data_IF_528507213092
#
_entry.id   IF_528507213092
#
_cell.length_a   1.000
_cell.length_b   1.000
_cell.length_c   1.000
_cell.angle_alpha   90.00
_cell.angle_beta   90.00
_cell.angle_gamma   90.00
#
_symmetry.space_group_name_H-M   'P 1'
#
loop_
_entity.id
_entity.type
_entity.pdbx_description
1 polymer ?
#
# COMPACT_ATOMS: atom_id res chain seq x y z
N UNK A 1 -32.76 8.07 -8.31
CA UNK A 1 -31.61 7.90 -9.20
C UNK A 1 -30.81 8.50 -8.25
N UNK A 2 -30.26 9.45 -8.03
CA UNK A 2 -29.01 10.23 -6.89
C UNK A 2 -28.72 9.39 -5.90
N UNK A 3 -29.21 8.52 -5.02
CA UNK A 3 -28.74 7.44 -4.04
C UNK A 3 -27.76 6.65 -5.15
N UNK A 4 -28.16 5.95 -6.05
CA UNK A 4 -27.30 4.84 -6.32
C UNK A 4 -26.12 5.26 -6.65
N UNK A 5 -25.57 5.86 -7.59
CA UNK A 5 -24.25 6.88 -7.71
C UNK A 5 -23.32 6.77 -6.60
N UNK A 6 -23.83 7.90 -4.97
CA UNK A 6 -23.28 7.92 -4.24
C UNK A 6 -22.94 6.07 -3.72
N UNK A 7 -23.85 5.15 -3.74
CA UNK A 7 -23.57 4.14 -2.93
C UNK A 7 -22.41 3.00 -3.76
N UNK A 8 -22.25 3.35 -4.65
CA UNK A 8 -20.95 3.30 -5.56
C UNK A 8 -19.75 3.40 -5.85
N UNK A 9 -19.82 4.87 -5.07
CA UNK A 9 -18.80 5.71 -5.50
C UNK A 9 -18.03 5.25 -3.76
N UNK A 10 -18.98 4.79 -2.59
CA UNK A 10 -18.21 4.43 -1.35
C UNK A 10 -18.02 3.15 -1.63
N UNK A 11 -18.41 2.32 -2.43
CA UNK A 11 -17.97 1.08 -2.56
C UNK A 11 -16.99 0.80 -2.98
N UNK A 12 -16.54 1.57 -4.52
CA UNK A 12 -14.99 1.84 -5.08
C UNK A 12 -13.93 1.97 -4.26
N UNK A 13 -14.24 3.47 -3.76
CA UNK A 13 -12.98 4.39 -2.67
C UNK A 13 -12.71 2.98 -1.67
N UNK A 14 -13.86 2.25 -1.26
CA UNK A 14 -13.24 1.33 -0.08
C UNK A 14 -13.10 0.03 -0.86
N UNK A 15 -12.77 -0.23 -1.91
CA UNK A 15 -11.60 -1.56 -2.81
C UNK A 15 -10.57 -0.86 -3.54
N UNK A 16 -10.17 0.65 -3.53
CA UNK A 16 -8.87 0.96 -3.79
C UNK A 16 -8.21 1.33 -2.68
N UNK A 17 -8.85 1.96 -1.37
CA UNK A 17 -8.47 1.80 0.05
C UNK A 17 -7.96 0.52 0.26
N UNK A 18 -8.26 -0.41 0.29
CA UNK A 18 -7.94 -2.31 0.45
C UNK A 18 -6.26 -2.68 -0.30
N UNK A 19 -6.96 -2.16 -1.80
CA UNK A 19 -5.79 -2.82 -2.49
C UNK A 19 -4.43 -2.09 -2.14
N UNK A 20 -4.90 -0.54 -2.00
CA UNK A 20 -3.62 0.04 -1.67
C UNK A 20 -3.11 -0.44 -0.40
N UNK A 21 -3.75 -0.36 0.83
CA UNK A 21 -3.00 -0.93 2.34
C UNK A 21 -2.62 -2.36 2.15
N UNK A 22 -3.08 -3.24 1.31
CA UNK A 22 -3.04 -4.36 0.46
C UNK A 22 -1.21 -4.97 0.42
N UNK A 23 -1.04 -4.14 -0.81
CA UNK A 23 -0.18 -3.75 -1.22
C UNK A 23 0.97 -3.14 -0.86
N UNK A 24 0.67 -1.89 0.12
CA UNK A 24 1.22 -1.40 1.24
C UNK A 24 2.23 -2.39 2.26
N UNK A 25 1.03 -3.32 2.82
CA UNK A 25 1.44 -4.24 3.85
C UNK A 25 2.30 -5.37 3.15
N UNK A 26 2.14 -5.89 1.77
CA UNK A 26 2.73 -7.34 1.27
C UNK A 26 4.58 -6.17 0.91
N UNK A 27 4.37 -5.06 0.39
CA UNK A 27 5.91 -4.51 0.42
C UNK A 27 6.59 -4.28 1.75
N UNK A 28 5.53 -3.93 2.74
CA UNK A 28 6.83 -3.74 4.15
C UNK A 28 6.64 -5.35 4.72
N UNK A 29 6.49 -6.48 4.56
CA UNK A 29 6.57 -8.05 4.85
C UNK A 29 7.91 -7.84 4.19
N UNK A 30 7.90 -7.99 2.55
CA UNK A 30 8.62 -8.30 1.97
C UNK A 30 9.90 -7.72 2.05
N UNK A 31 9.96 -6.40 2.72
CA UNK A 31 10.96 -5.60 3.19
C UNK A 31 11.66 -6.10 4.72
N UNK A 32 11.07 -6.60 5.37
CA UNK A 32 11.42 -7.60 6.83
C UNK A 32 12.14 -8.78 6.45
N UNK A 33 11.20 -9.31 5.41
CA UNK A 33 12.13 -10.45 4.97
C UNK A 33 13.74 -10.33 4.61
N UNK A 34 13.96 -9.32 4.32
CA UNK A 34 15.04 -8.49 3.01
C UNK A 34 15.55 -8.77 2.38
N UNK A 35 14.05 -8.70 1.50
CA UNK A 35 14.14 -8.54 0.40
C UNK A 35 14.93 -6.66 -0.41
N UNK A 36 15.23 -7.16 -1.41
CA UNK A 36 15.97 -5.84 -1.64
C UNK A 36 14.87 -4.72 -2.37
N UNK A 37 14.98 -3.52 -1.97
CA UNK A 37 14.13 -2.53 -2.63
C UNK A 37 13.59 -2.28 -4.13
N UNK A 38 14.09 -3.07 -4.89
CA UNK A 38 14.27 -3.36 -6.07
C UNK A 38 13.33 -4.31 -6.49
N UNK A 39 13.29 -5.22 -5.85
CA UNK A 39 12.22 -6.49 -6.05
C UNK A 39 11.07 -6.48 -5.63
N UNK A 40 11.18 -5.88 -4.39
CA UNK A 40 9.85 -5.30 -3.71
C UNK A 40 9.18 -4.46 -4.40
N UNK A 41 9.76 -3.39 -5.16
CA UNK A 41 9.06 -2.51 -6.23
C UNK A 41 8.64 -3.17 -7.06
N UNK A 42 9.46 -4.24 -8.35
CA UNK A 42 9.12 -4.85 -9.15
C UNK A 42 8.12 -5.70 -8.99
N UNK A 43 7.65 -6.36 -7.61
CA UNK A 43 6.77 -7.36 -6.96
C UNK A 43 5.29 -6.58 -6.85
N UNK A 44 5.55 -5.31 -6.16
CA UNK A 44 4.37 -4.91 -5.64
C UNK A 44 3.97 -3.82 -6.37
N UNK A 45 4.61 -3.45 -7.71
CA UNK A 45 4.63 -2.25 -8.40
C UNK A 45 4.61 -1.18 -7.66
N UNK A 46 4.97 -0.84 -6.66
CA UNK A 46 5.17 0.36 -6.27
C UNK A 46 6.49 1.30 -6.34
N UNK A 47 6.75 2.53 -6.75
CA UNK A 47 8.00 3.22 -6.94
C UNK A 47 9.22 2.26 -6.07
N UNK A 48 10.37 2.85 -6.14
CA UNK A 48 11.53 3.01 -5.33
C UNK A 48 11.15 3.75 -4.10
N UNK A 49 10.76 4.78 -4.26
CA UNK A 49 10.72 6.39 -3.89
C UNK A 49 9.27 5.59 -2.12
N UNK A 50 8.90 5.24 -3.23
CA UNK A 50 7.39 4.43 -2.07
C UNK A 50 7.65 3.68 -1.12
N UNK A 51 8.48 2.57 -1.80
CA UNK A 51 9.29 1.40 -0.91
C UNK A 51 10.10 2.09 0.42
N UNK A 52 11.05 3.42 -0.11
CA UNK A 52 11.52 3.66 0.65
C UNK A 52 10.88 4.65 1.77
N UNK A 53 9.66 5.34 1.56
CA UNK A 53 8.77 5.96 2.58
C UNK A 53 8.35 5.20 3.58
N UNK A 54 8.16 3.47 3.12
CA UNK A 54 7.66 2.43 4.16
C UNK A 54 8.39 2.02 4.97
N UNK A 55 9.94 2.07 4.68
CA UNK A 55 10.78 1.61 4.89
C UNK A 55 11.14 2.70 6.53
N UNK A 56 10.54 4.50 6.37
CA UNK A 56 10.77 5.47 7.48
C UNK A 56 9.88 5.48 8.17
N UNK A 57 8.53 5.34 7.65
CA UNK A 57 7.42 5.23 8.77
C UNK A 57 7.54 4.34 10.21
N UNK A 58 7.91 2.78 9.56
CA UNK A 58 7.76 1.45 10.46
C UNK A 58 8.90 1.83 11.77
N UNK A 59 10.24 2.99 11.61
CA UNK A 59 10.85 3.25 12.26
C UNK A 59 10.18 4.24 13.54
N UNK A 60 9.30 5.32 12.92
CA UNK A 60 8.68 5.68 13.86
C UNK A 60 7.45 5.47 14.82
N UNK A 61 7.49 4.34 14.38
CA UNK A 61 5.77 3.44 15.39
C UNK A 61 6.89 2.92 16.49
N UNK A 62 7.82 2.51 16.45
CA UNK A 62 8.80 2.12 17.60
C UNK A 62 9.15 2.65 18.69
N UNK A 63 9.26 4.17 18.87
CA UNK A 63 8.73 5.17 19.89
C UNK A 63 7.77 5.24 21.06
#
# INVERSE_FOLDING_TARGET
MRESVIYKSILTEGKEEGIELGVRRVAVNLLKENMPVEMVSKVTGLTIEQVQSLVTTDIEQSE
#
